data_IF_180402625936
#
_entry.id   IF_180402625936
#
_cell.length_a   1.000
_cell.length_b   1.000
_cell.length_c   1.000
_cell.angle_alpha   90.00
_cell.angle_beta   90.00
_cell.angle_gamma   90.00
#
_symmetry.space_group_name_H-M   'P 1'
#
loop_
_entity.id
_entity.type
_entity.pdbx_description
1 polymer ?
#
# COMPACT_ATOMS: atom_id res chain seq x y z
N UNK A 1 14.28 9.18 -1.94
CA UNK A 1 12.53 9.47 -2.14
C UNK A 1 11.46 8.36 -2.71
N UNK A 2 10.38 8.16 -1.89
CA UNK A 2 9.20 7.37 -1.95
C UNK A 2 8.85 7.95 -3.12
N UNK A 3 8.76 7.67 -4.07
CA UNK A 3 8.06 7.86 -5.37
C UNK A 3 6.35 7.27 -5.80
N UNK A 4 5.85 6.66 -4.85
CA UNK A 4 4.47 6.06 -4.54
C UNK A 4 3.29 7.23 -4.09
N UNK A 5 2.23 7.41 -4.46
CA UNK A 5 1.25 8.04 -4.06
C UNK A 5 0.54 7.04 -2.77
N UNK A 6 1.17 7.22 -2.16
CA UNK A 6 0.14 5.92 -1.12
C UNK A 6 -1.07 5.52 -0.52
N UNK A 7 -1.79 7.51 -0.69
CA UNK A 7 -2.92 7.58 -0.26
C UNK A 7 -3.92 7.27 -1.62
N UNK A 8 -2.97 7.87 -2.48
CA UNK A 8 -4.37 7.54 -4.05
C UNK A 8 -3.94 5.73 -4.04
N UNK A 9 -2.67 4.89 -4.36
CA UNK A 9 -2.66 3.54 -4.73
C UNK A 9 -4.00 2.68 -3.48
N UNK A 10 -3.81 2.84 -2.22
CA UNK A 10 -5.22 2.46 -1.46
C UNK A 10 -6.43 2.95 -2.04
N UNK A 11 -6.53 3.68 -2.30
CA UNK A 11 -7.93 4.14 -2.03
C UNK A 11 -8.36 3.78 -3.80
N UNK A 12 -7.13 3.39 -5.01
CA UNK A 12 -7.46 2.56 -5.94
C UNK A 12 -7.50 1.35 -6.15
N UNK A 13 -6.67 0.79 -5.19
CA UNK A 13 -7.53 -0.52 -4.74
C UNK A 13 -9.06 -0.88 -3.88
N UNK A 14 -8.80 -0.17 -3.33
CA UNK A 14 -10.34 -0.17 -2.50
C UNK A 14 -11.55 -0.31 -3.30
N UNK A 15 -11.43 0.45 -4.29
CA UNK A 15 -11.75 0.87 -5.62
C UNK A 15 -12.29 -0.31 -6.47
N UNK A 16 -10.75 -0.99 -7.24
CA UNK A 16 -10.40 -2.08 -7.72
C UNK A 16 -11.29 -3.29 -7.27
N UNK A 17 -11.64 -3.34 -5.87
CA UNK A 17 -12.15 -4.54 -5.04
C UNK A 17 -13.24 -4.22 -4.29
N UNK A 18 -14.29 -3.16 -4.95
CA UNK A 18 -15.12 -2.85 -4.42
C UNK A 18 -15.58 -2.58 -3.27
N UNK A 19 -14.77 -2.33 -2.61
CA UNK A 19 -14.73 -1.85 -1.17
C UNK A 19 -14.27 -0.87 -0.47
N UNK A 20 -15.04 -0.32 0.55
CA UNK A 20 -14.53 1.18 1.28
C UNK A 20 -13.46 0.49 2.31
N UNK A 21 -12.79 1.79 2.51
CA UNK A 21 -11.83 2.00 3.34
C UNK A 21 -12.44 1.72 5.10
N UNK A 22 -13.40 1.37 5.36
CA UNK A 22 -14.32 1.02 6.34
C UNK A 22 -13.97 -0.15 6.39
N UNK A 23 -14.88 -1.35 5.27
CA UNK A 23 -14.52 -2.42 4.90
C UNK A 23 -13.24 -2.87 5.31
N UNK A 24 -11.93 -2.47 4.44
CA UNK A 24 -11.00 -2.43 4.55
C UNK A 24 -10.55 -2.47 5.87
N UNK A 25 -10.97 -1.38 6.91
CA UNK A 25 -10.54 -1.17 8.16
C UNK A 25 -10.58 -2.69 9.20
N UNK A 26 -12.54 -2.74 9.23
CA UNK A 26 -12.79 -4.10 9.80
C UNK A 26 -12.45 -5.25 9.28
N UNK A 27 -12.25 -5.36 8.20
CA UNK A 27 -11.21 -7.18 7.64
C UNK A 27 -10.36 -7.31 8.43
N UNK A 28 -9.30 -6.10 9.16
CA UNK A 28 -8.13 -5.86 9.41
C UNK A 28 -8.24 -5.61 10.95
N UNK A 29 -9.14 -5.57 11.45
CA UNK A 29 -9.57 -5.30 12.70
C UNK A 29 -9.01 -4.34 13.36
N UNK A 30 -9.24 -3.25 12.68
CA UNK A 30 -8.43 -1.88 13.12
C UNK A 30 -10.03 -0.69 13.28
N UNK A 31 -9.32 0.65 13.08
CA UNK A 31 -10.48 1.64 12.71
C UNK A 31 -9.88 2.32 11.73
N UNK A 32 -11.07 2.78 10.99
CA UNK A 32 -10.85 3.86 9.80
C UNK A 32 -10.37 4.60 10.21
N UNK A 33 -9.98 5.34 11.56
CA UNK A 33 -8.87 6.69 12.14
C UNK A 33 -7.54 6.24 11.75
N UNK A 34 -7.10 5.19 11.91
CA UNK A 34 -5.89 4.03 11.89
C UNK A 34 -5.55 4.20 10.65
N UNK A 35 -6.58 3.39 9.82
CA UNK A 35 -6.12 3.56 8.11
C UNK A 35 -5.92 4.73 7.41
N UNK A 36 -6.43 6.08 8.12
CA UNK A 36 -6.32 6.96 7.57
C UNK A 36 -4.81 7.19 8.01
N UNK A 37 -5.18 7.72 8.79
CA UNK A 37 -3.56 7.82 9.87
C UNK A 37 -2.23 7.06 8.99
N UNK A 38 -2.64 6.14 8.46
CA UNK A 38 -1.63 5.06 7.92
C UNK A 38 -1.18 5.75 6.41
N UNK A 39 -2.31 6.14 5.47
CA UNK A 39 -2.16 6.05 4.29
C UNK A 39 -2.37 7.66 3.95
N UNK A 40 -2.30 8.60 5.12
CA UNK A 40 -2.15 10.08 4.70
C UNK A 40 -0.82 10.25 5.38
N UNK A 41 0.16 9.64 5.93
CA UNK A 41 1.10 10.20 6.32
C UNK A 41 2.54 9.07 6.00
N UNK A 42 2.93 9.75 5.01
CA UNK A 42 4.39 9.12 4.14
C UNK A 42 5.23 8.12 4.93
N UNK A 43 5.52 8.77 5.90
CA UNK A 43 5.92 8.01 7.12
C UNK A 43 5.63 7.13 7.97
N UNK A 44 4.72 6.82 7.69
CA UNK A 44 3.27 5.52 8.81
C UNK A 44 3.13 4.41 7.66
N UNK A 45 4.13 4.49 6.51
CA UNK A 45 3.78 3.16 5.61
C UNK A 45 5.26 2.89 5.52
N UNK A 46 6.10 3.95 4.81
CA UNK A 46 7.90 3.90 4.89
C UNK A 46 8.66 4.51 6.05
N UNK A 47 9.07 4.00 6.82
CA UNK A 47 9.64 4.94 8.17
C UNK A 47 10.78 5.73 7.59
N UNK A 48 10.66 7.00 8.45
CA UNK A 48 11.78 8.03 7.71
C UNK A 48 13.38 7.67 7.64
N UNK A 49 13.66 6.73 8.86
CA UNK A 49 15.09 6.21 9.05
C UNK A 49 14.95 5.49 7.78
N UNK A 50 14.47 4.69 7.34
CA UNK A 50 14.80 3.82 5.80
C UNK A 50 14.75 4.55 4.79
N UNK A 51 13.88 6.08 4.66
CA UNK A 51 14.05 6.27 3.16
C UNK A 51 15.15 7.06 3.19
N UNK A 52 15.66 7.65 4.42
CA UNK A 52 17.15 8.44 4.83
C UNK A 52 18.29 7.85 4.29
N UNK A 53 18.55 5.96 4.57
CA UNK A 53 19.05 5.06 4.30
C UNK A 53 19.29 5.06 2.97
N UNK A 54 17.96 4.72 2.19
CA UNK A 54 18.34 4.55 0.82
C UNK A 54 18.19 5.63 -0.08
N UNK A 55 18.35 6.96 0.44
CA UNK A 55 18.76 8.22 0.09
C UNK A 55 20.29 8.28 -0.07
N UNK A 56 20.89 7.95 1.25
CA UNK A 56 22.53 7.94 1.32
C UNK A 56 23.25 6.94 0.23
N UNK A 57 21.89 5.77 0.03
CA UNK A 57 22.61 4.65 -1.54
C UNK A 57 22.93 5.36 -2.21
N UNK A 58 21.61 6.10 -2.79
CA UNK A 58 21.55 6.75 -3.83
C UNK A 58 20.79 6.38 -4.82
N UNK A 59 19.86 5.72 -4.12
CA UNK A 59 18.26 5.19 -4.36
C UNK A 59 16.97 6.22 -4.13
N UNK A 60 16.00 5.82 -5.07
CA UNK A 60 14.36 5.81 -4.61
C UNK A 60 13.87 4.77 -4.30
N UNK A 61 12.47 4.73 -4.06
CA UNK A 61 12.01 3.81 -3.66
C UNK A 61 10.34 3.85 -4.24
N UNK A 62 10.55 2.86 -5.02
CA UNK A 62 9.25 2.45 -5.45
C UNK A 62 8.51 0.60 -4.91
N UNK A 63 6.89 1.06 -4.73
CA UNK A 63 6.46 0.11 -3.95
C UNK A 63 5.21 -0.66 -5.38
N UNK A 64 5.15 -1.47 -5.59
CA UNK A 64 4.43 -2.31 -6.98
C UNK A 64 3.75 -3.55 -6.02
N UNK A 65 2.65 -3.41 -5.86
CA UNK A 65 1.23 -4.10 -5.25
C UNK A 65 1.05 -5.56 -6.33
N UNK A 66 1.16 -6.51 -5.75
CA UNK A 66 0.97 -7.95 -6.55
C UNK A 66 -0.35 -8.23 -5.91
N UNK A 67 -1.34 -9.07 -6.72
CA UNK A 67 -2.68 -9.22 -6.73
C UNK A 67 -2.11 -11.20 -5.83
N UNK A 68 -2.77 -10.95 -4.12
CA UNK A 68 -2.08 -12.09 -4.05
C UNK A 68 -2.46 -13.13 -5.01
N UNK A 69 -3.80 -13.62 -5.40
CA UNK A 69 -4.03 -14.77 -6.39
C UNK A 69 -2.94 -14.90 -7.62
N UNK A 70 -2.83 -13.53 -8.16
CA UNK A 70 -2.64 -13.67 -9.71
C UNK A 70 -1.65 -14.42 -10.31
N UNK A 71 -0.72 -15.14 -9.37
CA UNK A 71 -0.13 -16.03 -10.19
C UNK A 71 -0.85 -18.12 -10.18
N UNK A 72 -1.77 -18.20 -9.16
CA UNK A 72 -3.09 -19.31 -9.57
C UNK A 72 -3.89 -19.02 -10.12
N UNK A 73 -4.21 -17.74 -10.77
CA UNK A 73 -4.99 -17.28 -12.29
C UNK A 73 -4.46 -17.95 -13.49
N UNK A 74 -2.68 -17.94 -13.39
CA UNK A 74 -2.23 -18.02 -14.72
C UNK A 74 -1.81 -19.47 -14.99
N UNK A 75 -1.84 -20.57 -14.37
CA UNK A 75 -1.57 -21.64 -14.08
C UNK A 75 -2.96 -22.29 -14.50
N UNK A 76 -3.86 -21.72 -13.66
CA UNK A 76 -5.52 -22.91 -14.33
C UNK A 76 -6.09 -21.92 -15.35
N UNK A 77 -5.53 -21.22 -16.30
CA UNK A 77 -5.52 -20.47 -18.46
C UNK A 77 -4.67 -21.72 -19.03
N UNK A 78 -3.82 -22.41 -18.03
CA UNK A 78 -2.97 -23.19 -18.98
C UNK A 78 -3.11 -24.66 -19.13
#
# INVERSE_FOLDING_TARGET
MVKNNIELDVKTKCIEQGKTQVNLAEEIETTKAYVNRVIKKQDGVVNQTFVKMMEALGYDIELRYVERNSLLRMVERL
#
